data_IF_345348924448
#
_entry.id   IF_345348924448
#
_cell.length_a   1.000
_cell.length_b   1.000
_cell.length_c   1.000
_cell.angle_alpha   90.00
_cell.angle_beta   90.00
_cell.angle_gamma   90.00
#
_symmetry.space_group_name_H-M   'P 1'
#
loop_
_entity.id
_entity.type
_entity.pdbx_description
1 polymer ?
#
# COMPACT_ATOMS: atom_id res chain seq x y z
N UNK A 1 17.43 -2.96 -24.17
CA UNK A 1 17.18 -1.56 -24.53
C UNK A 1 16.68 -0.82 -23.28
N UNK A 2 17.38 -0.02 -22.72
CA UNK A 2 16.60 0.97 -21.13
C UNK A 2 15.98 2.24 -22.05
N UNK A 3 15.02 1.93 -21.80
CA UNK A 3 14.14 3.45 -22.15
C UNK A 3 14.18 4.35 -21.40
N UNK A 4 14.99 5.27 -21.61
CA UNK A 4 14.90 6.66 -20.68
C UNK A 4 14.16 7.54 -20.65
N UNK A 5 12.85 7.17 -20.02
CA UNK A 5 11.93 8.55 -19.81
C UNK A 5 12.63 9.86 -19.30
N UNK A 6 12.81 10.76 -20.39
CA UNK A 6 13.36 12.62 -19.26
C UNK A 6 12.41 13.11 -18.90
N UNK A 7 12.29 12.94 -17.79
CA UNK A 7 11.34 13.92 -16.88
C UNK A 7 11.51 15.01 -16.31
N UNK A 8 10.57 16.09 -16.39
CA UNK A 8 10.85 17.71 -16.34
C UNK A 8 12.22 17.36 -14.36
N UNK A 9 12.63 18.97 -14.69
CA UNK A 9 13.46 18.83 -13.30
C UNK A 9 11.78 19.07 -11.79
N UNK A 10 11.10 18.81 -12.02
CA UNK A 10 10.09 18.92 -11.06
C UNK A 10 10.00 17.10 -10.29
N UNK A 11 11.07 16.33 -10.67
CA UNK A 11 10.61 15.01 -10.29
C UNK A 11 12.03 14.43 -10.20
N UNK A 12 12.45 13.44 -9.44
CA UNK A 12 14.07 12.52 -9.85
C UNK A 12 13.72 11.58 -10.79
N UNK A 13 14.87 11.42 -11.39
CA UNK A 13 14.88 10.57 -12.70
C UNK A 13 15.23 9.34 -11.71
N UNK A 14 14.00 8.59 -12.65
CA UNK A 14 14.02 6.71 -11.76
C UNK A 14 14.03 5.94 -13.73
N UNK A 15 14.26 4.89 -13.49
CA UNK A 15 14.28 4.22 -14.46
C UNK A 15 14.12 2.88 -14.01
N UNK A 16 13.66 1.72 -15.16
CA UNK A 16 13.37 0.09 -14.64
C UNK A 16 14.82 -0.57 -14.27
N UNK A 17 14.85 -1.28 -13.88
CA UNK A 17 16.15 -2.26 -13.38
C UNK A 17 15.31 -3.16 -12.68
N UNK A 18 15.81 -4.77 -13.10
CA UNK A 18 15.35 -5.88 -12.55
C UNK A 18 14.06 -6.35 -11.65
N UNK A 19 13.22 -5.41 -12.91
CA UNK A 19 11.42 -5.88 -12.51
C UNK A 19 11.18 -4.55 -11.46
N UNK A 20 12.03 -3.82 -11.38
CA UNK A 20 11.48 -2.91 -9.83
C UNK A 20 11.84 -1.26 -11.19
N UNK A 21 11.46 -0.30 -10.40
CA UNK A 21 11.34 1.18 -10.84
C UNK A 21 12.77 1.47 -9.51
N UNK A 22 13.52 2.18 -10.02
CA UNK A 22 14.86 2.52 -9.40
C UNK A 22 15.27 4.32 -9.59
N UNK A 23 16.28 4.63 -8.83
CA UNK A 23 16.74 5.82 -8.71
C UNK A 23 18.11 5.30 -8.42
N UNK A 24 19.35 6.47 -8.44
CA UNK A 24 20.44 6.10 -8.54
C UNK A 24 20.50 7.83 -7.08
N UNK A 25 21.70 7.20 -6.59
CA UNK A 25 22.12 8.19 -5.33
C UNK A 25 22.72 9.72 -6.13
N UNK A 26 23.17 9.96 -7.18
CA UNK A 26 23.72 10.78 -8.00
C UNK A 26 22.19 11.83 -8.60
N UNK A 27 21.29 10.58 -9.03
CA UNK A 27 20.19 11.29 -9.58
C UNK A 27 19.35 12.15 -8.55
N UNK A 28 19.08 11.58 -7.37
CA UNK A 28 18.86 12.01 -5.89
C UNK A 28 19.78 13.50 -5.63
N UNK A 29 20.80 13.53 -5.87
CA UNK A 29 21.55 14.30 -5.62
C UNK A 29 21.57 15.68 -6.24
N UNK A 30 21.48 15.47 -7.68
CA UNK A 30 20.69 16.42 -8.52
C UNK A 30 19.69 16.68 -7.94
N UNK A 31 18.72 16.15 -7.98
CA UNK A 31 16.87 16.60 -7.52
C UNK A 31 16.90 17.52 -6.46
N UNK A 32 17.66 17.15 -5.52
CA UNK A 32 17.85 18.01 -4.22
C UNK A 32 18.60 19.06 -4.17
N UNK A 33 19.69 19.69 -5.14
CA UNK A 33 20.13 20.23 -5.38
C UNK A 33 21.76 19.96 -3.92
N UNK A 34 22.23 18.26 -3.95
CA UNK A 34 22.96 18.45 -3.26
C UNK A 34 24.18 17.87 -3.33
N UNK A 35 25.25 17.91 -2.53
CA UNK A 35 26.39 16.94 -3.26
C UNK A 35 26.77 15.36 -2.88
N UNK A 36 26.80 14.99 -4.07
CA UNK A 36 26.56 13.51 -4.39
C UNK A 36 27.37 12.88 -2.86
N UNK A 37 28.42 13.32 -2.82
CA UNK A 37 29.40 12.76 -1.11
C UNK A 37 28.49 12.77 -0.34
N UNK A 38 27.96 13.95 0.28
CA UNK A 38 26.91 14.03 0.99
C UNK A 38 25.21 12.95 1.33
N UNK A 39 25.06 12.48 0.02
CA UNK A 39 24.27 11.52 -0.26
C UNK A 39 24.50 10.52 -0.09
N UNK A 40 26.09 10.24 -0.57
CA UNK A 40 26.40 8.87 -0.33
C UNK A 40 26.97 8.55 1.36
N UNK A 41 26.96 9.40 2.48
CA UNK A 41 27.88 9.52 3.40
C UNK A 41 26.56 9.41 4.33
N UNK A 42 24.80 10.12 3.83
CA UNK A 42 23.75 9.54 4.61
C UNK A 42 23.51 8.33 4.28
N UNK A 43 23.42 7.80 3.40
CA UNK A 43 22.66 6.29 3.23
C UNK A 43 23.86 5.39 3.80
N UNK A 44 25.62 5.64 3.92
CA UNK A 44 26.02 5.01 4.86
C UNK A 44 26.08 4.97 6.57
N UNK A 45 25.14 6.14 6.37
CA UNK A 45 24.57 6.27 7.98
C UNK A 45 23.36 6.27 8.41
N UNK A 46 22.51 5.54 7.43
CA UNK A 46 21.19 5.37 7.61
C UNK A 46 20.77 4.59 8.76
N UNK A 47 20.03 4.51 10.02
CA UNK A 47 19.79 4.00 11.03
C UNK A 47 18.63 3.29 11.05
N UNK A 48 18.69 2.23 10.24
CA UNK A 48 17.72 1.37 9.75
C UNK A 48 18.28 0.18 9.96
N UNK A 49 17.31 -1.27 9.88
CA UNK A 49 17.63 -2.62 9.65
C UNK A 49 18.38 -3.11 8.42
N UNK A 50 19.80 -4.01 8.76
CA UNK A 50 20.00 -4.85 7.61
C UNK A 50 19.72 -5.23 6.44
N UNK A 51 18.69 -5.41 6.41
CA UNK A 51 17.45 -6.23 5.87
C UNK A 51 16.53 -5.39 4.85
N UNK A 52 16.69 -3.52 5.74
CA UNK A 52 15.82 -3.01 4.79
C UNK A 52 17.14 -2.39 4.14
N UNK A 53 18.15 -2.06 4.75
CA UNK A 53 19.36 -1.36 3.79
C UNK A 53 19.80 -2.00 2.65
N UNK A 54 19.71 -3.66 2.73
CA UNK A 54 19.79 -4.72 1.61
C UNK A 54 18.88 -4.52 0.40
N UNK A 55 17.59 -4.44 0.81
CA UNK A 55 16.44 -4.58 -0.14
C UNK A 55 16.48 -3.21 -0.61
N UNK A 56 16.61 -2.14 -0.19
CA UNK A 56 16.58 -1.18 -0.88
C UNK A 56 17.47 0.29 -1.43
N UNK A 57 19.02 -0.25 -0.91
CA UNK A 57 20.36 0.43 -1.54
C UNK A 57 21.13 -0.60 -2.21
N UNK A 58 21.23 -0.81 -3.19
CA UNK A 58 22.23 -1.43 -4.02
C UNK A 58 23.54 -0.79 -4.45
N UNK A 59 24.66 -1.38 -3.96
CA UNK A 59 25.51 -0.43 -4.52
C UNK A 59 25.89 -0.87 -6.04
N UNK A 60 26.49 0.21 -6.46
CA UNK A 60 26.76 0.06 -7.82
C UNK A 60 27.75 1.04 -8.76
N UNK A 61 28.22 0.73 -9.68
CA UNK A 61 29.36 1.92 -10.35
C UNK A 61 28.77 2.72 -11.71
N UNK A 62 29.18 4.10 -11.71
CA UNK A 62 28.83 4.70 -12.23
C UNK A 62 30.51 5.27 -13.39
N UNK A 63 30.39 5.98 -14.27
CA UNK A 63 31.41 6.31 -15.11
C UNK A 63 31.25 7.65 -14.97
N UNK A 64 32.13 8.62 -14.48
CA UNK A 64 31.84 9.72 -14.26
C UNK A 64 33.11 10.94 -15.18
N UNK A 65 33.25 11.56 -16.00
CA UNK A 65 34.30 12.64 -16.90
C UNK A 65 34.53 13.62 -15.74
N UNK A 66 36.02 13.36 -15.33
CA UNK A 66 36.70 14.02 -14.65
C UNK A 66 37.96 15.31 -15.62
N UNK A 67 37.21 15.72 -16.77
CA UNK A 67 37.79 16.45 -17.65
C UNK A 67 38.98 16.04 -18.39
N UNK A 68 38.95 17.18 -19.55
CA UNK A 68 39.98 16.64 -20.93
C UNK A 68 39.88 15.29 -21.49
N UNK A 69 38.68 14.38 -21.06
CA UNK A 69 38.16 13.51 -21.71
C UNK A 69 38.69 12.03 -21.29
N UNK A 70 39.03 12.27 -20.43
CA UNK A 70 39.11 11.06 -18.95
C UNK A 70 37.95 10.70 -18.44
N UNK A 71 37.86 9.82 -18.26
CA UNK A 71 36.76 9.00 -17.52
C UNK A 71 37.20 7.83 -16.08
N UNK A 72 36.11 8.11 -14.97
CA UNK A 72 36.60 7.33 -14.29
C UNK A 72 35.27 6.67 -13.93
N UNK A 73 35.45 5.72 -12.80
CA UNK A 73 34.61 4.96 -11.60
C UNK A 73 34.11 5.76 -10.43
N UNK A 74 33.23 5.85 -10.63
CA UNK A 74 32.59 6.67 -9.06
C UNK A 74 31.82 5.73 -8.27
N UNK A 75 31.54 5.44 -6.99
CA UNK A 75 30.43 4.27 -6.04
C UNK A 75 29.15 5.15 -6.80
N UNK A 76 28.19 4.34 -6.16
CA UNK A 76 26.96 4.73 -6.61
C UNK A 76 26.08 3.80 -5.78
N UNK A 77 24.42 4.25 -5.50
CA UNK A 77 23.38 3.33 -5.24
C UNK A 77 22.11 3.77 -6.05
N UNK A 78 21.82 1.96 -6.36
CA UNK A 78 20.37 1.99 -7.02
C UNK A 78 19.50 2.04 -5.72
N UNK A 79 18.65 2.67 -5.90
CA UNK A 79 17.75 3.39 -4.46
C UNK A 79 16.50 3.04 -4.98
N UNK A 80 15.32 2.03 -4.49
CA UNK A 80 14.36 1.64 -4.64
C UNK A 80 13.02 2.88 -4.49
N UNK A 81 11.66 2.90 -4.39
CA UNK A 81 10.76 3.62 -4.10
C UNK A 81 10.86 3.75 -2.69
N UNK A 82 11.02 3.06 -1.38
CA UNK A 82 11.28 2.85 -0.40
C UNK A 82 12.50 3.29 0.56
N UNK A 83 13.19 3.01 -0.35
CA UNK A 83 14.31 3.67 0.12
C UNK A 83 14.60 5.06 0.12
N UNK A 84 14.17 5.54 -1.20
CA UNK A 84 14.25 6.90 -1.96
C UNK A 84 13.18 7.92 -0.60
N UNK A 85 12.59 7.44 -0.47
CA UNK A 85 11.39 7.53 0.87
C UNK A 85 11.88 7.72 2.28
N UNK A 86 12.42 6.99 2.77
CA UNK A 86 13.19 6.41 3.69
C UNK A 86 14.24 7.86 3.53
N UNK A 87 15.16 7.97 2.75
CA UNK A 87 16.39 8.78 3.23
C UNK A 87 15.54 10.22 3.02
N UNK A 88 14.38 10.76 1.92
CA UNK A 88 14.10 12.26 1.94
C UNK A 88 13.80 12.24 2.67
N UNK A 89 12.80 11.62 3.96
CA UNK A 89 12.74 12.16 5.53
C UNK A 89 13.46 12.43 6.08
N UNK A 90 14.91 12.54 5.67
CA UNK A 90 15.76 13.05 6.32
C UNK A 90 16.67 13.94 5.83
N UNK A 91 16.00 14.88 5.08
CA UNK A 91 16.18 15.83 4.18
C UNK A 91 15.76 17.35 4.47
N UNK A 92 16.70 18.14 4.52
CA UNK A 92 15.83 19.63 4.62
C UNK A 92 15.80 20.21 3.35
N UNK A 93 15.23 21.26 3.21
CA UNK A 93 15.05 22.06 1.77
C UNK A 93 13.84 22.42 1.17
N UNK A 94 13.82 23.78 0.37
CA UNK A 94 12.47 23.07 -0.13
C UNK A 94 11.64 22.11 -0.80
N UNK A 95 12.37 21.71 -1.86
CA UNK A 95 12.20 20.76 -2.33
C UNK A 95 11.63 19.28 -1.70
N UNK A 96 12.16 19.23 -0.42
CA UNK A 96 12.51 18.09 -0.38
C UNK A 96 10.97 18.49 1.27
N UNK A 97 10.75 19.50 2.04
CA UNK A 97 9.53 20.03 2.14
C UNK A 97 8.46 19.71 1.57
N UNK A 98 8.34 19.73 0.17
CA UNK A 98 7.11 19.97 -0.93
C UNK A 98 6.90 18.81 -1.04
N UNK A 99 7.81 17.98 -1.28
CA UNK A 99 7.68 16.01 -1.40
C UNK A 99 6.89 15.65 -0.08
N UNK A 100 7.69 15.94 0.70
CA UNK A 100 6.68 15.83 2.31
C UNK A 100 5.28 15.70 2.50
N UNK A 101 4.77 16.89 2.14
CA UNK A 101 3.54 18.20 1.91
C UNK A 101 2.74 16.89 0.80
N UNK A 102 3.31 16.92 0.05
CA UNK A 102 2.44 15.82 -1.01
C UNK A 102 2.01 15.17 -0.67
N UNK A 103 3.15 13.96 -0.10
CA UNK A 103 2.66 12.72 0.50
C UNK A 103 1.68 12.95 2.19
N UNK A 104 2.22 13.78 2.56
CA UNK A 104 0.72 13.97 3.64
C UNK A 104 -0.51 14.23 3.01
N UNK A 105 -0.66 15.18 1.97
CA UNK A 105 -1.66 15.42 1.60
C UNK A 105 -2.27 14.15 0.84
N UNK A 106 -1.43 13.31 0.02
CA UNK A 106 -1.95 12.03 -0.11
C UNK A 106 -2.34 11.19 0.82
N UNK A 107 -1.91 11.32 1.63
CA UNK A 107 -2.28 10.19 3.10
C UNK A 107 -3.95 10.23 3.50
N UNK A 108 -3.87 11.85 3.84
CA UNK A 108 -5.24 12.49 4.05
C UNK A 108 -6.33 12.68 2.65
N UNK A 109 -5.81 12.77 1.29
CA UNK A 109 -6.52 12.08 0.43
C UNK A 109 -7.27 10.61 0.63
N UNK A 110 -6.85 9.38 0.80
CA UNK A 110 -6.31 8.54 0.80
C UNK A 110 -7.78 8.12 2.40
N UNK A 111 -7.15 8.47 3.36
CA UNK A 111 -8.28 9.09 4.90
C UNK A 111 -9.41 9.39 4.54
N UNK A 112 -9.77 10.40 3.87
CA UNK A 112 -10.87 11.01 3.72
C UNK A 112 -11.66 10.32 2.32
N UNK A 113 -10.98 9.30 1.56
CA UNK A 113 -11.76 8.72 0.36
C UNK A 113 -12.40 7.27 1.24
N UNK A 114 -11.59 7.37 2.21
CA UNK A 114 -12.31 5.79 3.14
C UNK A 114 -13.44 6.66 3.92
N UNK A 115 -13.14 7.63 4.44
CA UNK A 115 -14.22 8.26 5.48
C UNK A 115 -15.44 8.60 4.58
N UNK A 116 -15.34 8.53 3.83
CA UNK A 116 -16.34 9.59 2.40
C UNK A 116 -17.19 8.11 1.84
N UNK A 117 -16.57 7.33 1.96
CA UNK A 117 -17.10 6.18 1.71
C UNK A 117 -18.13 5.73 2.80
N UNK A 118 -19.36 5.50 2.71
CA UNK A 118 -20.12 5.18 3.87
C UNK A 118 -19.39 3.40 4.77
N UNK A 119 -19.28 3.44 5.88
CA UNK A 119 -19.02 2.07 6.07
C UNK A 119 -19.75 1.24 5.39
N UNK A 120 -19.19 0.15 3.86
CA UNK A 120 -19.23 0.37 2.61
C UNK A 120 -20.73 -0.39 2.78
N UNK A 121 -22.20 -0.15 2.63
CA UNK A 121 -23.74 -0.46 2.43
C UNK A 121 -23.79 -1.80 3.27
N UNK A 122 -22.53 -1.67 4.29
CA UNK A 122 -22.29 -2.66 5.41
C UNK A 122 -22.63 -3.01 6.98
N UNK A 123 -23.54 -2.47 7.22
CA UNK A 123 -24.41 -2.85 8.41
C UNK A 123 -26.43 -2.33 8.34
N UNK A 124 -26.41 -2.75 7.04
CA UNK A 124 -27.80 -3.07 6.77
C UNK A 124 -28.14 -4.43 5.53
N UNK A 125 -28.56 -5.26 5.93
CA UNK A 125 -28.77 -6.61 4.61
C UNK A 125 -29.29 -5.58 3.62
N UNK A 126 -28.69 -6.05 2.00
CA UNK A 126 -29.15 -5.00 1.36
C UNK A 126 -29.94 -6.24 0.17
N UNK A 127 -31.18 -5.09 -0.36
CA UNK A 127 -31.76 -5.95 -1.20
C UNK A 127 -31.21 -6.50 -2.24
N UNK A 128 -31.22 -7.56 -2.75
CA UNK A 128 -30.16 -8.21 -3.95
C UNK A 128 -31.23 -7.90 -5.04
N UNK A 129 -30.09 -6.92 -6.06
CA UNK A 129 -30.83 -6.61 -7.29
C UNK A 129 -30.69 -7.73 -8.31
N UNK A 130 -31.19 -8.82 -7.91
CA UNK A 130 -31.47 -10.28 -8.51
C UNK A 130 -29.88 -11.01 -8.88
N UNK A 131 -28.90 -10.42 -8.91
CA UNK A 131 -27.58 -11.17 -9.06
C UNK A 131 -27.14 -11.79 -8.07
N UNK A 132 -27.42 -12.23 -7.29
CA UNK A 132 -26.97 -12.98 -6.41
C UNK A 132 -27.19 -14.80 -6.55
N UNK A 133 -26.60 -15.18 -6.35
CA UNK A 133 -26.67 -16.93 -6.70
C UNK A 133 -26.35 -17.80 -5.16
N UNK A 134 -27.20 -18.26 -4.50
CA UNK A 134 -27.18 -19.43 -3.54
C UNK A 134 -26.43 -20.76 -4.15
N UNK A 135 -25.62 -21.13 -3.69
CA UNK A 135 -24.45 -22.22 -3.60
C UNK A 135 -24.98 -23.65 -2.61
N UNK A 136 -25.72 -24.55 -2.74
CA UNK A 136 -25.54 -25.50 -1.87
C UNK A 136 -24.46 -26.47 -2.41
N UNK A 137 -23.63 -26.97 -0.87
CA UNK A 137 -22.67 -27.30 -0.81
C UNK A 137 -23.22 -28.67 -0.06
N UNK A 138 -22.97 -30.17 -0.39
CA UNK A 138 -23.18 -31.57 0.25
C UNK A 138 -22.28 -31.39 1.29
N UNK A 139 -22.18 -32.55 2.16
CA UNK A 139 -21.38 -33.09 3.73
C UNK A 139 -19.47 -33.18 3.07
N UNK A 140 -19.88 -33.26 1.66
CA UNK A 140 -18.02 -33.52 1.27
C UNK A 140 -17.99 -32.59 0.55
N UNK A 141 -18.52 -31.06 0.32
CA UNK A 141 -18.07 -29.88 0.13
C UNK A 141 -18.16 -29.98 -1.94
N UNK A 142 -18.73 -30.47 -2.42
CA UNK A 142 -19.52 -30.92 -3.12
C UNK A 142 -20.50 -29.90 -3.81
N UNK A 143 -21.07 -29.34 -4.68
CA UNK A 143 -21.82 -28.69 -5.34
C UNK A 143 -23.31 -29.48 -5.51
N UNK A 144 -24.34 -28.91 -4.48
CA UNK A 144 -25.45 -30.05 -4.60
C UNK A 144 -26.81 -29.70 -5.26
N UNK A 145 -27.25 -27.97 -5.34
CA UNK A 145 -27.68 -27.35 -6.37
C UNK A 145 -27.51 -25.75 -6.55
N UNK A 146 -28.20 -25.18 -7.34
CA UNK A 146 -27.67 -23.33 -7.39
C UNK A 146 -28.88 -22.97 -7.62
N UNK A 147 -29.30 -21.79 -6.86
CA UNK A 147 -30.74 -20.96 -6.95
C UNK A 147 -30.13 -19.76 -6.79
N UNK A 148 -31.18 -18.82 -8.12
CA UNK A 148 -31.04 -17.16 -7.92
C UNK A 148 -31.53 -16.87 -6.79
N UNK A 149 -30.89 -15.89 -5.85
CA UNK A 149 -31.83 -15.64 -4.91
C UNK A 149 -32.85 -14.46 -5.63
N UNK A 150 -34.14 -13.98 -4.62
CA UNK A 150 -34.96 -13.26 -5.28
C UNK A 150 -34.35 -11.89 -4.92
N UNK A 151 -34.83 -10.86 -5.53
CA UNK A 151 -34.48 -9.52 -5.63
C UNK A 151 -34.98 -9.07 -4.17
N UNK A 152 -36.07 -9.53 -3.24
CA UNK A 152 -36.32 -9.03 -2.23
C UNK A 152 -36.11 -9.32 -0.83
N UNK A 153 -34.94 -10.79 -1.65
CA UNK A 153 -34.31 -11.06 -0.25
C UNK A 153 -33.04 -10.31 -0.07
N UNK A 154 -32.81 -10.67 1.15
CA UNK A 154 -31.82 -9.84 1.99
C UNK A 154 -30.62 -10.81 2.15
N UNK A 155 -29.62 -10.99 1.36
CA UNK A 155 -28.83 -11.43 1.44
C UNK A 155 -26.97 -10.74 2.63
N UNK A 156 -26.73 -11.47 3.34
CA UNK A 156 -25.64 -11.51 4.53
C UNK A 156 -25.58 -12.64 5.13
N UNK A 157 -23.68 -12.53 5.75
CA UNK A 157 -22.96 -13.20 6.66
C UNK A 157 -23.64 -13.61 7.95
N UNK A 158 -23.07 -14.66 8.49
CA UNK A 158 -24.14 -15.04 9.19
C UNK A 158 -23.61 -14.69 10.92
N UNK A 159 -22.38 -13.49 10.56
CA UNK A 159 -22.22 -12.35 11.87
C UNK A 159 -22.74 -11.21 11.01
N UNK A 160 -22.91 -10.99 10.60
CA UNK A 160 -23.85 -9.32 10.00
C UNK A 160 -25.49 -9.60 10.06
N UNK A 161 -25.76 -10.61 9.98
CA UNK A 161 -27.20 -11.24 10.45
C UNK A 161 -27.65 -10.90 11.83
N UNK A 162 -26.63 -11.55 12.44
CA UNK A 162 -26.75 -11.61 13.79
C UNK A 162 -26.69 -10.22 14.84
N UNK A 163 -25.48 -9.43 14.28
CA UNK A 163 -24.79 -7.97 14.39
C UNK A 163 -26.59 -7.29 14.37
N UNK A 164 -27.39 -7.62 13.04
CA UNK A 164 -28.76 -6.71 12.66
C UNK A 164 -29.37 -7.16 13.83
N UNK A 165 -29.95 -8.34 14.39
CA UNK A 165 -30.10 -8.48 14.79
C UNK A 165 -30.33 -7.98 16.65
N UNK A 166 -29.20 -8.22 16.82
CA UNK A 166 -29.04 -7.57 18.30
C UNK A 166 -29.08 -6.16 18.06
N UNK A 167 -28.59 -5.30 16.93
CA UNK A 167 -28.93 -3.57 16.89
C UNK A 167 -30.76 -3.29 16.76
N UNK A 168 -31.61 -4.40 16.47
CA UNK A 168 -33.47 -4.53 16.61
C UNK A 168 -33.80 -4.69 18.04
N UNK A 169 -32.77 -5.22 19.19
CA UNK A 169 -33.27 -5.83 20.27
C UNK A 169 -33.41 -6.93 20.42
N UNK A 170 -33.08 -8.30 19.55
CA UNK A 170 -33.12 -9.62 19.56
C UNK A 170 -31.91 -10.29 19.88
N UNK A 171 -31.70 -11.52 20.68
CA UNK A 171 -30.51 -11.85 20.74
C UNK A 171 -30.48 -13.33 19.63
N UNK A 172 -29.15 -13.47 18.75
CA UNK A 172 -28.90 -14.80 18.17
C UNK A 172 -28.25 -15.50 18.76
N UNK A 173 -28.23 -16.99 19.78
CA UNK A 173 -27.61 -17.59 20.49
C UNK A 173 -27.91 -18.78 19.88
N UNK A 174 -27.29 -20.09 20.23
CA UNK A 174 -27.58 -21.44 19.84
C UNK A 174 -28.45 -21.84 20.82
N UNK A 175 -29.53 -23.02 20.42
CA UNK A 175 -30.57 -23.63 21.46
C UNK A 175 -30.11 -23.64 22.56
N UNK A 176 -29.00 -24.45 22.81
CA UNK A 176 -28.55 -25.03 24.29
C UNK A 176 -27.98 -24.10 24.97
N UNK A 177 -27.68 -22.69 24.52
CA UNK A 177 -27.31 -21.82 25.50
C UNK A 177 -28.01 -20.62 25.77
N UNK A 178 -29.43 -21.07 24.87
CA UNK A 178 -31.10 -20.40 25.17
C UNK A 178 -31.49 -21.24 26.80
N UNK A 179 -31.40 -22.01 26.56
CA UNK A 179 -32.01 -23.12 27.44
C UNK A 179 -31.50 -22.72 29.18
N UNK A 180 -30.26 -22.48 28.91
CA UNK A 180 -29.13 -22.48 30.33
C UNK A 180 -29.56 -20.88 30.87
N UNK A 181 -29.60 -19.79 30.12
CA UNK A 181 -30.33 -18.64 30.22
C UNK A 181 -31.81 -18.58 31.07
N UNK A 182 -32.52 -19.58 30.46
CA UNK A 182 -33.64 -19.13 30.80
C UNK A 182 -34.22 -19.94 32.38
N UNK A 183 -32.94 -21.05 32.32
CA UNK A 183 -33.36 -22.11 33.72
C UNK A 183 -32.79 -21.86 34.71
N UNK A 184 -32.04 -19.90 34.86
CA UNK A 184 -31.20 -19.48 35.64
C UNK A 184 -32.26 -18.76 36.84
N UNK A 185 -33.75 -18.15 36.55
CA UNK A 185 -34.47 -17.83 37.69
C UNK A 185 -35.31 -19.09 38.06
#
# INVERSE_FOLDING_TARGET
>A
MNTAITFSNESPKVFFKDGRLVTTSQAVADYFDKQHKHVLAKIDTLDCSPEFTSANFSADVQTVEIGNGAERESRCYLITKDGFMFLVMGFTGKKAARLKEAYIEKFNAMEEELHKRPPAAQNSPAPNNGCALLIHFDKHGQVEFTEKVPADAMVCTLERFKFYLEQHGWIVARKEQLVERLMRF
#
